data_IF_151037921418
#
_entry.id   IF_151037921418
#
_cell.length_a   1.000
_cell.length_b   1.000
_cell.length_c   1.000
_cell.angle_alpha   90.00
_cell.angle_beta   90.00
_cell.angle_gamma   90.00
#
_symmetry.space_group_name_H-M   'P 1'
#
loop_
_entity.id
_entity.type
_entity.pdbx_description
1 polymer ?
#
# COMPACT_ATOMS: atom_id res chain seq x y z
N UNK A 1 13.21 12.15 0.51
CA UNK A 1 12.54 11.18 0.62
C UNK A 1 11.58 10.77 -0.09
N UNK A 2 11.56 9.72 -0.84
CA UNK A 2 10.38 9.54 -2.10
C UNK A 2 8.91 9.73 -0.83
N UNK A 3 8.00 10.30 -1.50
CA UNK A 3 7.05 10.60 -0.87
C UNK A 3 5.83 8.78 -0.91
N UNK A 4 5.64 8.58 -0.22
CA UNK A 4 5.11 7.04 0.21
C UNK A 4 3.79 7.28 -0.97
N UNK A 5 3.61 7.56 -1.88
CA UNK A 5 2.88 7.70 -2.88
C UNK A 5 3.06 6.74 -4.21
N UNK A 6 2.63 6.04 -4.78
CA UNK A 6 3.36 5.29 -5.46
C UNK A 6 2.11 4.97 -6.78
N UNK A 7 2.23 5.07 -8.20
CA UNK A 7 1.20 5.05 -9.25
C UNK A 7 1.36 3.14 -9.91
N UNK A 8 -0.05 2.75 -9.74
CA UNK A 8 0.02 1.03 -10.82
C UNK A 8 0.89 1.23 -11.82
N UNK A 9 1.28 0.17 -12.13
CA UNK A 9 1.35 0.34 -13.90
C UNK A 9 0.43 0.64 -14.73
N UNK A 10 -0.12 -0.22 -14.90
CA UNK A 10 -1.72 0.36 -15.73
C UNK A 10 -1.96 1.47 -15.32
N UNK A 11 -1.53 2.80 -15.08
CA UNK A 11 -1.98 3.67 -14.33
C UNK A 11 -3.64 4.13 -13.77
N UNK A 12 -4.27 3.09 -13.34
CA UNK A 12 -5.67 3.05 -12.65
C UNK A 12 -5.74 3.20 -11.25
N UNK A 13 -4.50 3.04 -10.70
CA UNK A 13 -4.21 3.22 -9.47
C UNK A 13 -3.28 3.84 -8.56
N UNK A 14 -3.60 4.43 -7.85
CA UNK A 14 -3.15 5.08 -6.76
C UNK A 14 -2.33 4.60 -5.34
N UNK A 15 -1.35 3.91 -4.81
CA UNK A 15 -1.18 3.49 -3.49
C UNK A 15 -0.28 4.72 -2.36
N UNK A 16 -0.89 4.65 -1.20
CA UNK A 16 -0.71 5.79 -0.52
C UNK A 16 -0.32 5.29 0.67
N UNK A 17 1.06 5.17 1.06
CA UNK A 17 1.03 5.13 2.96
C UNK A 17 1.09 5.95 3.82
N UNK A 18 -0.18 5.92 4.34
CA UNK A 18 -0.37 7.16 5.28
C UNK A 18 -1.15 6.50 6.62
N UNK A 19 -0.96 7.54 7.46
CA UNK A 19 -1.40 7.66 9.06
C UNK A 19 -3.24 7.40 8.47
N UNK A 20 -3.54 6.80 9.11
CA UNK A 20 -4.99 6.50 9.51
C UNK A 20 -5.55 6.18 11.19
N UNK A 21 -5.74 7.36 11.37
CA UNK A 21 -6.53 7.16 12.52
C UNK A 21 -4.98 6.58 13.89
N UNK A 22 -5.27 5.75 14.59
CA UNK A 22 -4.42 4.80 15.80
C UNK A 22 -3.29 4.27 14.85
N UNK A 23 -3.21 3.81 13.68
CA UNK A 23 -2.17 3.04 12.95
C UNK A 23 -1.86 3.86 11.84
N UNK A 24 -0.87 3.46 10.90
CA UNK A 24 -0.37 3.70 9.50
C UNK A 24 -1.44 2.68 8.29
N UNK A 25 -1.38 2.56 7.45
CA UNK A 25 -1.95 1.47 6.45
C UNK A 25 -1.73 2.11 4.98
N UNK A 26 -1.87 0.78 4.24
CA UNK A 26 -1.26 1.67 2.75
C UNK A 26 -3.10 2.09 2.32
N UNK A 27 -2.78 2.69 1.20
CA UNK A 27 -4.71 2.71 0.92
C UNK A 27 -4.53 2.68 -0.84
N UNK A 28 -5.58 2.03 -1.59
CA UNK A 28 -5.29 1.71 -3.02
C UNK A 28 -6.64 2.77 -3.14
N UNK A 29 -6.51 3.98 -3.98
CA UNK A 29 -7.18 4.78 -4.73
C UNK A 29 -7.69 4.53 -6.12
N UNK A 30 -8.62 4.44 -6.50
CA UNK A 30 -9.11 4.09 -7.97
C UNK A 30 -9.17 5.69 -8.45
N UNK A 31 -8.51 5.75 -9.52
CA UNK A 31 -8.04 7.37 -10.14
C UNK A 31 -9.40 7.42 -10.69
N UNK A 32 -9.71 7.05 -11.04
CA UNK A 32 -11.64 7.12 -12.24
C UNK A 32 -12.67 7.42 -11.16
N UNK A 33 -13.03 6.62 -9.89
CA UNK A 33 -13.62 7.02 -9.51
C UNK A 33 -13.43 7.81 -8.15
N UNK A 34 -12.44 7.85 -7.68
CA UNK A 34 -11.70 8.42 -6.54
C UNK A 34 -12.11 7.48 -5.15
N UNK A 35 -12.59 5.80 -5.36
CA UNK A 35 -12.78 5.12 -4.45
C UNK A 35 -11.68 4.59 -3.87
N UNK A 36 -11.66 4.64 -2.51
CA UNK A 36 -10.46 4.51 -1.72
C UNK A 36 -10.57 3.12 -0.98
N UNK A 37 -9.53 1.97 -1.20
CA UNK A 37 -9.59 1.15 -0.02
C UNK A 37 -7.85 0.64 0.63
N UNK A 38 -8.57 0.95 1.93
CA UNK A 38 -8.01 0.68 3.48
C UNK A 38 -7.30 -0.67 3.67
N UNK A 39 -6.08 -0.79 3.01
CA UNK A 39 -5.03 -2.25 3.87
C UNK A 39 -4.25 -2.05 5.11
N UNK A 40 -4.91 -2.52 6.07
CA UNK A 40 -4.13 -2.58 7.82
C UNK A 40 -3.34 -3.45 7.81
N UNK A 41 -2.41 -3.32 8.70
CA UNK A 41 -1.60 -4.70 8.73
C UNK A 41 -1.39 -4.24 10.47
N UNK A 42 -1.11 -5.87 10.90
CA UNK A 42 -0.25 -5.56 12.86
C UNK A 42 1.29 -4.96 12.80
N UNK A 43 1.18 -3.25 12.73
CA UNK A 43 2.56 -3.58 12.23
C UNK A 43 2.22 -1.97 12.91
N UNK A 44 3.45 -1.58 13.89
CA UNK A 44 3.54 -0.60 14.34
C UNK A 44 3.97 0.91 13.48
N UNK A 45 4.54 0.76 11.78
CA UNK A 45 4.11 1.89 11.22
C UNK A 45 4.49 0.90 9.92
N UNK A 46 3.84 2.24 9.18
CA UNK A 46 3.69 1.58 7.55
C UNK A 46 4.03 2.54 6.80
N UNK A 47 5.14 2.58 5.55
CA UNK A 47 5.83 3.53 4.90
C UNK A 47 5.91 3.35 3.35
N UNK A 48 6.58 4.09 2.35
CA UNK A 48 7.09 3.83 1.45
C UNK A 48 6.50 2.49 0.42
N UNK A 49 5.56 2.69 -0.42
CA UNK A 49 5.07 1.34 -1.12
C UNK A 49 5.62 1.42 -2.53
N UNK A 50 5.72 0.26 -3.37
CA UNK A 50 5.59 0.31 -4.62
C UNK A 50 4.88 -1.36 -5.33
N UNK A 51 4.73 -0.52 -6.58
CA UNK A 51 4.09 -2.12 -7.07
C UNK A 51 4.72 -2.86 -8.07
N UNK A 52 4.48 -4.17 -7.87
CA UNK A 52 5.30 -4.82 -8.67
C UNK A 52 4.60 -4.56 -10.06
N UNK A 53 5.50 -4.87 -11.06
CA UNK A 53 5.37 -4.77 -12.18
C UNK A 53 4.18 -5.40 -13.70
N UNK A 54 3.61 -6.53 -12.83
CA UNK A 54 2.55 -7.04 -13.07
C UNK A 54 1.12 -6.46 -12.58
N UNK A 55 1.61 -5.53 -11.54
CA UNK A 55 0.01 -4.77 -10.67
C UNK A 55 -0.36 -6.14 -9.40
N UNK A 56 -0.08 -7.04 -9.46
CA UNK A 56 -0.87 -7.83 -8.39
C UNK A 56 -0.11 -7.86 -7.43
N UNK A 57 0.99 -7.16 -7.14
CA UNK A 57 1.32 -6.95 -5.68
C UNK A 57 1.93 -5.93 -4.82
N UNK A 58 2.36 -5.55 -3.77
CA UNK A 58 2.73 -4.39 -3.07
C UNK A 58 4.19 -4.69 -2.55
N UNK A 59 4.84 -4.58 -2.67
CA UNK A 59 6.41 -4.20 -1.53
C UNK A 59 6.23 -3.02 -0.74
N UNK A 60 6.21 -2.83 0.09
CA UNK A 60 5.92 -1.71 1.10
C UNK A 60 7.38 -1.64 2.50
N UNK A 61 8.05 -0.70 3.26
CA UNK A 61 8.90 -1.09 4.47
C UNK A 61 7.52 -1.05 5.43
N UNK A 62 7.52 -1.84 6.62
CA UNK A 62 6.83 -1.84 7.93
C UNK A 62 7.80 -1.77 8.54
N UNK A 63 6.95 -1.02 10.44
CA UNK A 63 8.22 -1.47 11.47
C UNK A 63 7.20 -2.30 12.25
N UNK A 64 7.85 -3.14 13.37
CA UNK A 64 7.22 -4.02 14.05
C UNK A 64 8.21 -4.12 15.40
N UNK A 65 8.12 -3.60 16.42
CA UNK A 65 8.93 -3.85 17.81
C UNK A 65 9.59 -3.05 17.51
N UNK A 66 10.04 -1.88 16.93
CA UNK A 66 10.88 -0.74 16.77
C UNK A 66 12.16 -1.25 15.34
N UNK A 67 11.58 -2.21 14.70
CA UNK A 67 12.47 -3.20 13.72
C UNK A 67 11.73 -3.13 12.03
N UNK A 68 12.60 -2.69 11.19
CA UNK A 68 11.88 -2.44 10.08
C UNK A 68 12.38 -4.04 9.19
N UNK A 69 10.93 -3.68 8.50
CA UNK A 69 11.41 -4.95 6.99
C UNK A 69 10.80 -4.56 6.06
N UNK A 70 10.87 -5.31 4.78
CA UNK A 70 10.14 -5.42 3.98
C UNK A 70 9.31 -6.40 3.81
N UNK A 71 8.27 -6.05 3.38
CA UNK A 71 6.74 -6.36 3.51
C UNK A 71 6.46 -6.88 1.71
N UNK A 72 5.46 -7.95 1.60
CA UNK A 72 4.50 -8.02 0.20
C UNK A 72 2.91 -8.07 0.74
N UNK A 73 2.71 -7.78 -0.17
CA UNK A 73 0.62 -7.88 -0.20
C UNK A 73 0.75 -8.35 -1.28
N UNK A 74 -0.06 -9.44 -1.61
CA UNK A 74 -0.84 -9.48 -2.83
C UNK A 74 -2.26 -8.77 -3.06
N UNK A 75 -2.44 -8.52 -3.71
CA UNK A 75 -3.88 -8.02 -4.44
C UNK A 75 -4.83 -8.60 -5.13
N UNK A 76 -5.99 -8.95 -4.03
CA UNK A 76 -7.27 -9.85 -4.47
C UNK A 76 -7.62 -9.38 -5.36
N UNK A 77 -7.00 -10.51 -6.31
CA UNK A 77 -7.72 -10.97 -7.57
C UNK A 77 -9.32 -11.59 -6.84
N UNK A 78 -10.30 -10.84 -7.33
CA UNK A 78 -11.38 -10.77 -6.84
C UNK A 78 -12.05 -12.34 -7.62
N UNK A 79 -12.04 -13.02 -7.05
CA UNK A 79 -12.49 -14.38 -7.42
C UNK A 79 -14.25 -14.60 -8.31
N UNK A 80 -13.98 -13.97 -9.07
CA UNK A 80 -15.54 -14.82 -9.73
C UNK A 80 -16.89 -15.13 -8.84
#
# INVERSE_FOLDING_TARGET
MQPGINWSPDSKKIVIAAKSGSSDALYLIDVKSGKQEKIPFELDGVFTAAWSPDGNKLAFVGNKGGASDIYSYVLGIKRA
#
